data_IF_380554992981
#
_entry.id   IF_380554992981
#
_cell.length_a   1.000
_cell.length_b   1.000
_cell.length_c   1.000
_cell.angle_alpha   90.00
_cell.angle_beta   90.00
_cell.angle_gamma   90.00
#
_symmetry.space_group_name_H-M   'P 1'
#
loop_
_entity.id
_entity.type
_entity.pdbx_description
1 polymer ?
#
# COMPACT_ATOMS: atom_id res chain seq x y z
N UNK A 1 -21.66 60.19 -15.44
CA UNK A 1 -21.01 60.54 -14.44
C UNK A 1 -20.76 58.71 -14.24
N UNK A 2 -19.83 58.45 -14.50
CA UNK A 2 -19.62 57.04 -14.49
C UNK A 2 -18.51 56.60 -12.77
N UNK A 3 -19.96 56.28 -12.48
CA UNK A 3 -19.07 55.49 -10.70
C UNK A 3 -17.98 54.42 -11.14
N UNK A 4 -16.66 54.84 -10.95
CA UNK A 4 -15.74 53.59 -10.70
C UNK A 4 -16.25 52.68 -9.70
N UNK A 5 -16.52 51.46 -9.80
CA UNK A 5 -16.45 50.29 -8.68
C UNK A 5 -15.40 50.51 -8.39
N UNK A 6 -14.63 50.65 -6.92
CA UNK A 6 -13.52 50.64 -6.27
C UNK A 6 -13.21 49.03 -6.63
N UNK A 7 -12.67 48.57 -7.14
CA UNK A 7 -12.08 46.96 -5.97
C UNK A 7 -11.92 46.65 -5.15
N UNK A 8 -12.72 46.55 -3.90
CA UNK A 8 -12.00 46.67 -2.53
C UNK A 8 -10.69 45.57 -2.96
N UNK A 9 -9.66 45.50 -2.76
CA UNK A 9 -8.84 44.80 -3.01
C UNK A 9 -8.74 43.97 -1.49
N UNK A 10 -8.99 42.51 -1.05
CA UNK A 10 -9.23 41.86 0.15
C UNK A 10 -7.91 41.62 0.34
N UNK A 11 -7.61 42.09 1.64
CA UNK A 11 -6.19 42.51 2.26
C UNK A 11 -6.24 41.42 3.42
N UNK A 12 -5.92 39.94 3.80
CA UNK A 12 -6.36 38.87 4.35
C UNK A 12 -5.76 39.37 5.97
N UNK A 13 -6.05 39.20 6.74
CA UNK A 13 -5.79 39.69 8.20
C UNK A 13 -4.51 38.60 7.98
N UNK A 14 -3.86 39.11 9.13
CA UNK A 14 -2.21 38.83 8.79
C UNK A 14 -2.00 37.41 9.42
N UNK A 15 -3.09 37.36 10.33
CA UNK A 15 -3.67 35.77 11.13
C UNK A 15 -3.74 34.74 10.45
N UNK A 16 -4.83 35.57 9.21
CA UNK A 16 -5.26 34.21 8.46
C UNK A 16 -3.82 33.85 7.26
N UNK A 17 -2.97 34.71 6.88
CA UNK A 17 -1.93 34.59 5.77
C UNK A 17 -0.76 33.79 6.83
N UNK A 18 -1.11 33.78 8.50
CA UNK A 18 -0.01 33.18 8.81
C UNK A 18 -0.47 31.73 9.11
N UNK A 19 -1.95 31.50 9.43
CA UNK A 19 -2.51 30.01 9.28
C UNK A 19 -2.36 28.65 8.22
N UNK A 20 -2.74 30.08 6.69
CA UNK A 20 -2.78 29.56 5.47
C UNK A 20 -1.18 28.70 5.45
N UNK A 21 -0.01 29.89 5.57
CA UNK A 21 1.54 29.28 5.47
C UNK A 21 1.81 27.74 6.31
N UNK A 22 0.98 27.94 7.38
CA UNK A 22 1.04 26.65 8.76
C UNK A 22 1.09 25.44 8.32
N UNK A 23 -0.85 25.78 7.37
CA UNK A 23 -1.57 24.85 6.64
C UNK A 23 -0.48 24.48 5.68
N UNK A 24 -0.09 25.03 4.64
CA UNK A 24 0.67 24.73 3.55
C UNK A 24 1.78 23.84 4.14
N UNK A 25 2.70 24.12 5.16
CA UNK A 25 3.53 23.38 5.55
C UNK A 25 3.51 22.11 5.65
N UNK A 26 2.08 21.58 6.54
CA UNK A 26 1.38 20.51 7.01
C UNK A 26 1.41 19.72 6.22
N UNK A 27 0.78 20.34 4.99
CA UNK A 27 -0.04 19.36 3.92
C UNK A 27 1.50 19.21 3.22
N UNK A 28 2.13 19.63 2.65
CA UNK A 28 3.45 19.14 2.06
C UNK A 28 4.08 18.05 3.16
N UNK A 29 4.57 18.13 4.23
CA UNK A 29 5.02 17.04 4.99
C UNK A 29 4.18 15.80 5.01
N UNK A 30 3.39 15.66 5.29
CA UNK A 30 2.20 15.31 4.79
C UNK A 30 2.22 14.04 3.85
N UNK A 31 2.32 14.79 2.52
CA UNK A 31 2.17 14.80 1.08
C UNK A 31 3.82 13.99 0.83
N UNK A 32 5.03 14.78 1.48
CA UNK A 32 6.01 14.04 1.26
C UNK A 32 5.90 12.35 2.47
N UNK A 33 5.69 12.49 3.39
CA UNK A 33 5.40 11.09 4.16
C UNK A 33 4.73 10.09 3.06
N UNK A 34 3.67 10.15 2.57
CA UNK A 34 3.03 9.36 1.88
C UNK A 34 3.66 8.82 0.32
N UNK A 35 4.72 10.09 -0.42
CA UNK A 35 5.18 9.44 -1.30
C UNK A 35 6.67 8.74 -1.22
N UNK A 36 7.15 8.69 0.12
CA UNK A 36 8.14 8.04 0.74
C UNK A 36 7.37 6.96 0.59
N UNK A 37 6.01 6.76 1.35
CA UNK A 37 5.70 5.22 1.24
C UNK A 37 5.42 4.59 0.46
N UNK A 38 4.74 5.32 -0.43
CA UNK A 38 4.08 4.62 -1.68
C UNK A 38 5.66 4.35 -3.08
N UNK A 39 6.58 4.94 -2.44
CA UNK A 39 7.66 4.78 -3.14
C UNK A 39 8.45 3.21 -2.55
N UNK A 40 8.39 2.72 -1.70
CA UNK A 40 8.92 1.99 -1.00
C UNK A 40 7.95 0.53 -1.16
N UNK A 41 6.84 0.84 -1.16
CA UNK A 41 5.65 -0.40 -1.48
C UNK A 41 5.80 -0.92 -3.09
N UNK A 42 6.08 0.55 -3.38
CA UNK A 42 6.30 -0.02 -5.18
C UNK A 42 7.53 -0.88 -5.15
N UNK A 43 8.69 -0.33 -4.65
CA UNK A 43 10.01 -1.35 -4.75
C UNK A 43 9.94 -2.79 -4.37
N UNK A 44 9.22 -3.05 -2.79
CA UNK A 44 8.51 -4.52 -2.51
C UNK A 44 8.05 -5.02 -3.32
N UNK A 45 6.92 -4.47 -3.99
CA UNK A 45 6.37 -4.78 -5.22
C UNK A 45 6.25 -5.53 -6.18
N UNK A 46 7.69 -4.92 -7.26
CA UNK A 46 8.49 -5.10 -7.76
C UNK A 46 9.26 -6.01 -7.68
N UNK A 47 10.10 -6.36 -5.85
CA UNK A 47 10.85 -7.34 -6.38
C UNK A 47 9.94 -8.43 -6.10
N UNK A 48 8.71 -8.76 -5.18
CA UNK A 48 7.99 -10.08 -5.08
C UNK A 48 7.53 -10.53 -6.63
N UNK A 49 7.16 -9.39 -7.52
CA UNK A 49 7.03 -9.69 -8.68
C UNK A 49 8.00 -10.54 -9.47
N UNK A 50 9.16 -10.32 -9.72
CA UNK A 50 10.31 -10.35 -9.91
C UNK A 50 10.49 -11.87 -9.29
N UNK A 51 10.42 -12.24 -8.12
CA UNK A 51 10.51 -13.91 -7.15
C UNK A 51 9.45 -14.41 -8.07
N UNK A 52 8.52 -14.14 -8.10
CA UNK A 52 7.35 -14.97 -8.42
C UNK A 52 7.16 -15.15 -10.02
N UNK A 53 7.89 -14.33 -10.83
CA UNK A 53 8.30 -14.49 -12.19
C UNK A 53 9.66 -15.90 -12.16
N UNK A 54 10.68 -15.98 -11.24
CA UNK A 54 11.21 -16.56 -11.03
C UNK A 54 11.11 -18.08 -10.84
N UNK A 55 10.19 -18.07 -10.00
CA UNK A 55 9.39 -19.52 -9.55
C UNK A 55 8.93 -19.69 -10.32
N UNK A 56 7.98 -19.33 -11.01
CA UNK A 56 7.19 -19.80 -12.33
C UNK A 56 8.04 -20.27 -13.12
N UNK A 57 9.52 -19.80 -13.74
CA UNK A 57 10.02 -20.43 -14.84
C UNK A 57 10.74 -21.34 -14.22
N UNK A 58 11.35 -21.46 -13.21
CA UNK A 58 12.26 -22.56 -11.98
C UNK A 58 11.06 -23.54 -12.55
N UNK A 59 9.42 -23.28 -11.83
CA UNK A 59 8.65 -24.26 -11.74
C UNK A 59 8.27 -25.15 -13.50
N UNK A 60 8.50 -24.49 -14.63
CA UNK A 60 8.09 -24.16 -15.75
C UNK A 60 9.04 -25.17 -16.08
N UNK A 61 10.69 -25.01 -16.20
CA UNK A 61 11.28 -25.75 -16.50
C UNK A 61 11.91 -27.47 -15.50
N UNK A 62 11.29 -27.30 -14.23
CA UNK A 62 11.54 -28.50 -14.13
C UNK A 62 10.13 -29.44 -14.37
N UNK A 63 8.94 -29.20 -14.47
CA UNK A 63 7.68 -29.65 -15.33
C UNK A 63 8.37 -30.37 -16.60
N UNK A 64 8.86 -29.91 -17.66
CA UNK A 64 9.51 -30.62 -18.56
C UNK A 64 10.38 -31.35 -18.35
N UNK A 65 11.77 -31.14 -17.57
CA UNK A 65 12.97 -32.05 -16.94
C UNK A 65 12.60 -33.11 -16.61
N UNK A 66 11.52 -33.28 -15.65
CA UNK A 66 11.02 -34.70 -15.31
C UNK A 66 10.20 -35.49 -16.16
N UNK A 67 10.05 -35.06 -17.21
CA UNK A 67 9.41 -35.80 -18.29
C UNK A 67 9.94 -37.39 -19.27
N UNK A 68 11.16 -37.19 -18.89
CA UNK A 68 12.20 -37.76 -19.43
C UNK A 68 12.26 -39.41 -18.80
N UNK A 69 11.44 -40.19 -18.59
CA UNK A 69 11.67 -41.45 -18.42
C UNK A 69 12.19 -42.09 -16.53
N UNK A 70 11.55 -41.09 -15.78
CA UNK A 70 12.16 -42.12 -14.48
C UNK A 70 10.33 -42.48 -13.82
N UNK A 71 9.83 -43.60 -14.20
CA UNK A 71 8.94 -44.57 -13.03
C UNK A 71 7.54 -44.06 -12.49
N UNK A 72 7.24 -43.72 -13.40
CA UNK A 72 5.40 -43.29 -13.16
C UNK A 72 4.57 -43.80 -12.07
N UNK A 73 5.31 -44.95 -11.42
CA UNK A 73 4.71 -45.81 -10.47
C UNK A 73 4.98 -45.55 -9.15
N UNK A 74 6.37 -44.71 -8.89
CA UNK A 74 6.31 -43.67 -8.34
C UNK A 74 5.72 -42.74 -7.21
N UNK A 75 5.61 -42.46 -8.21
CA UNK A 75 4.02 -41.13 -7.94
C UNK A 75 3.00 -41.84 -7.70
N UNK A 76 2.45 -43.06 -7.66
CA UNK A 76 1.10 -43.33 -7.43
C UNK A 76 1.29 -44.47 -6.11
N UNK A 77 2.38 -44.75 -5.37
CA UNK A 77 2.36 -45.38 -4.13
C UNK A 77 1.68 -44.54 -3.18
N UNK A 78 0.88 -44.82 -2.29
CA UNK A 78 -0.18 -44.41 -1.11
C UNK A 78 0.71 -44.36 -0.19
N UNK A 79 2.06 -44.78 0.02
CA UNK A 79 2.91 -45.07 1.67
C UNK A 79 3.63 -43.78 1.27
N UNK A 80 3.90 -42.78 0.49
CA UNK A 80 4.53 -41.94 0.75
C UNK A 80 3.95 -40.68 0.41
N UNK A 81 2.36 -40.37 0.57
CA UNK A 81 1.33 -39.62 0.46
C UNK A 81 1.12 -38.51 1.89
N UNK A 82 0.73 -39.67 3.06
CA UNK A 82 0.01 -39.38 4.23
C UNK A 82 1.24 -38.13 4.73
N UNK A 83 2.58 -38.46 5.21
CA UNK A 83 3.42 -37.47 5.71
C UNK A 83 3.70 -36.54 5.36
N UNK A 84 3.50 -36.61 3.71
CA UNK A 84 4.51 -34.92 2.87
C UNK A 84 3.03 -34.33 2.59
N UNK A 85 1.45 -34.59 3.10
CA UNK A 85 0.82 -33.55 2.48
C UNK A 85 0.34 -33.15 4.23
N UNK A 86 0.27 -33.68 5.51
CA UNK A 86 0.15 -33.00 6.64
C UNK A 86 0.79 -31.49 6.54
N UNK A 87 2.42 -32.02 6.60
CA UNK A 87 3.25 -30.56 6.78
C UNK A 87 3.92 -29.64 5.74
N UNK A 88 2.69 -30.45 4.56
CA UNK A 88 2.51 -28.85 3.49
C UNK A 88 1.26 -27.94 3.91
N UNK A 89 0.41 -28.87 4.22
CA UNK A 89 -0.94 -28.29 4.61
C UNK A 89 -0.40 -27.16 5.83
N UNK A 90 0.37 -27.89 6.86
CA UNK A 90 0.78 -26.52 8.00
C UNK A 90 1.37 -25.34 7.97
N UNK A 91 2.42 -25.91 6.69
CA UNK A 91 2.97 -24.47 6.38
C UNK A 91 2.51 -23.35 5.44
N UNK A 92 1.61 -24.21 4.77
CA UNK A 92 0.41 -23.49 4.09
C UNK A 92 -0.82 -22.42 5.16
N UNK A 93 -0.92 -23.15 5.87
CA UNK A 93 -1.97 -22.55 6.65
C UNK A 93 -1.19 -20.99 7.01
N UNK A 94 -0.10 -21.69 7.94
CA UNK A 94 1.38 -20.35 8.37
C UNK A 94 1.21 -19.34 7.77
N UNK A 95 1.29 -19.55 6.64
CA UNK A 95 1.61 -18.61 5.51
C UNK A 95 0.16 -17.25 5.27
N UNK A 96 -0.92 -18.18 4.69
CA UNK A 96 -2.10 -17.61 4.66
C UNK A 96 -2.62 -17.02 5.96
N UNK A 97 -2.13 -16.93 7.25
CA UNK A 97 -2.63 -16.60 8.38
C UNK A 97 -1.47 -15.12 8.37
N UNK A 98 -0.01 -15.67 8.12
CA UNK A 98 0.67 -14.38 8.12
C UNK A 98 0.46 -13.40 6.82
N UNK A 99 0.05 -13.84 5.77
CA UNK A 99 -0.66 -12.64 4.91
C UNK A 99 -1.57 -11.98 5.61
N UNK A 100 -2.97 -12.70 5.95
CA UNK A 100 -4.01 -11.95 6.56
C UNK A 100 -3.59 -10.98 8.12
N UNK A 101 -2.92 -11.33 8.98
CA UNK A 101 -2.13 -10.08 9.52
C UNK A 101 -1.85 -9.09 9.40
N UNK A 102 -0.72 -9.42 7.90
CA UNK A 102 -0.57 -8.14 7.00
C UNK A 102 -1.52 -7.35 6.47
N UNK A 103 -2.14 -8.16 6.14
CA UNK A 103 -3.84 -7.39 5.54
C UNK A 103 -3.98 -6.82 6.52
N UNK A 104 -4.27 -7.19 7.21
CA UNK A 104 -5.16 -6.48 8.69
C UNK A 104 -4.34 -4.99 9.10
N UNK A 105 -2.36 -5.62 9.76
CA UNK A 105 -1.71 -4.61 9.69
C UNK A 105 -2.46 -3.12 8.91
N UNK A 106 -2.31 -3.21 7.51
CA UNK A 106 -2.08 -2.51 6.25
C UNK A 106 -3.76 -2.04 6.27
N UNK A 107 -4.99 -2.09 6.36
CA UNK A 107 -6.11 -1.86 7.04
C UNK A 107 -6.23 -0.61 8.31
N UNK A 108 -5.59 -0.60 9.30
CA UNK A 108 -5.41 -0.27 10.40
C UNK A 108 -4.54 1.36 10.01
N UNK A 109 -3.70 0.87 8.92
CA UNK A 109 -2.90 1.96 8.39
C UNK A 109 -3.41 3.14 7.66
N UNK A 110 -4.41 2.31 6.58
CA UNK A 110 -5.04 3.16 6.35
C UNK A 110 -6.21 3.87 6.99
N UNK A 111 -7.07 3.12 7.83
CA UNK A 111 -7.67 4.16 8.70
C UNK A 111 -7.24 5.42 9.27
N UNK A 112 -5.94 4.82 9.63
CA UNK A 112 -5.00 6.36 10.11
C UNK A 112 -4.97 7.43 9.65
N UNK A 113 -4.33 6.55 8.32
CA UNK A 113 -4.45 7.87 7.02
C UNK A 113 -5.62 8.66 6.75
N UNK A 114 -6.40 7.93 6.74
CA UNK A 114 -8.07 8.83 6.38
C UNK A 114 -8.32 9.65 7.21
N UNK A 115 -8.14 9.20 8.95
CA UNK A 115 -8.19 10.51 9.71
C UNK A 115 -6.78 11.50 9.70
N UNK A 116 -5.85 11.35 9.61
CA UNK A 116 -4.92 12.14 9.37
C UNK A 116 -5.62 13.11 8.14
N UNK A 117 -6.03 12.65 6.81
CA UNK A 117 -6.27 13.60 6.01
C UNK A 117 -8.00 14.08 6.41
N UNK A 118 -8.92 13.50 6.90
CA UNK A 118 -10.11 14.27 7.05
C UNK A 118 -9.36 15.42 8.48
N UNK A 119 -8.72 15.34 8.71
CA UNK A 119 -8.14 16.40 9.91
C UNK A 119 -7.56 17.62 9.34
N UNK A 120 -6.80 17.50 8.18
CA UNK A 120 -6.37 18.74 7.29
C UNK A 120 -7.32 19.24 6.31
N UNK A 121 -8.37 18.70 5.70
CA UNK A 121 -9.90 18.62 5.42
C UNK A 121 -10.53 19.94 6.36
N UNK A 122 -10.91 19.86 7.71
CA UNK A 122 -11.37 20.18 8.52
C UNK A 122 -10.65 21.22 8.79
N UNK A 123 -9.17 21.46 9.18
CA UNK A 123 -8.29 22.99 9.20
C UNK A 123 -8.59 23.41 8.35
N UNK A 124 -8.86 23.47 6.94
CA UNK A 124 -8.85 24.33 5.76
C UNK A 124 -10.39 24.61 5.82
N UNK A 125 -10.90 24.05 5.96
CA UNK A 125 -12.72 24.68 6.01
C UNK A 125 -12.62 25.56 7.71
N UNK A 126 -11.84 25.43 8.54
CA UNK A 126 -11.88 26.40 9.90
C UNK A 126 -11.19 27.39 9.19
N UNK A 127 -10.00 27.46 8.40
CA UNK A 127 -9.02 28.49 7.94
C UNK A 127 -10.48 29.17 7.04
N UNK A 128 -10.69 28.83 5.92
CA UNK A 128 -11.76 29.48 4.84
C UNK A 128 -13.18 29.94 5.54
N UNK A 129 -13.40 29.82 6.54
CA UNK A 129 -15.16 30.16 7.21
C UNK A 129 -14.54 31.54 8.09
N UNK A 130 -12.97 31.47 8.46
CA UNK A 130 -12.61 32.47 9.31
C UNK A 130 -12.09 33.29 8.78
N UNK A 131 -11.64 33.34 7.89
CA UNK A 131 -11.24 34.93 6.74
C UNK A 131 -12.40 34.82 5.78
#
# INVERSE_FOLDING_TARGET
MSAKKKNKVYHPDSDFRERLVRFDEKMKAHLSKEMMYLTEKKDDYENQILQLKIEREQRDKTLFQHVEQKDIRKYFSPLNLSDLEEDKKDEKQKELSDQMNQIQESISRIDEHIEEIRELIQEMDDILQMG
#
